data_IF_962347926248
#
_entry.id   IF_962347926248
#
_cell.length_a   1.000
_cell.length_b   1.000
_cell.length_c   1.000
_cell.angle_alpha   90.00
_cell.angle_beta   90.00
_cell.angle_gamma   90.00
#
_symmetry.space_group_name_H-M   'P 1'
#
loop_
_entity.id
_entity.type
_entity.pdbx_description
1 polymer ?
#
# COMPACT_ATOMS: atom_id res chain seq x y z
N UNK A 1 55.46 -28.61 6.52
CA UNK A 1 53.82 -28.29 6.12
C UNK A 1 53.84 -26.79 6.56
N UNK A 2 53.54 -25.99 5.76
CA UNK A 2 53.23 -24.50 5.71
C UNK A 2 51.72 -24.29 6.26
N UNK A 3 51.62 -23.52 7.15
CA UNK A 3 50.34 -23.35 7.78
C UNK A 3 49.88 -21.76 7.85
N UNK A 4 49.77 -21.13 6.98
CA UNK A 4 49.82 -19.61 7.14
C UNK A 4 48.19 -19.46 7.24
N UNK A 5 47.83 -18.88 8.38
CA UNK A 5 45.92 -18.36 8.21
C UNK A 5 46.32 -16.70 9.00
N UNK A 6 46.75 -15.52 8.03
CA UNK A 6 46.53 -14.60 8.35
C UNK A 6 45.26 -14.20 8.24
N UNK A 7 44.90 -12.91 9.04
CA UNK A 7 43.56 -11.79 9.23
C UNK A 7 42.67 -12.52 9.56
N UNK A 8 42.03 -12.62 10.36
CA UNK A 8 40.52 -12.56 10.83
C UNK A 8 40.41 -11.08 10.67
N UNK A 9 39.35 -11.41 9.28
CA UNK A 9 39.00 -9.71 8.92
C UNK A 9 37.82 -9.07 9.72
N UNK A 10 38.45 -7.55 9.56
CA UNK A 10 37.10 -6.81 10.06
C UNK A 10 35.99 -6.74 10.26
N UNK A 11 35.76 -5.60 11.03
CA UNK A 11 33.90 -6.07 11.53
C UNK A 11 33.07 -5.54 10.10
N UNK A 12 32.24 -6.69 10.49
CA UNK A 12 30.99 -6.39 9.16
C UNK A 12 30.01 -6.17 9.95
N UNK A 13 29.84 -5.13 10.52
CA UNK A 13 28.42 -4.15 11.19
C UNK A 13 27.50 -5.39 10.83
N UNK A 14 26.57 -6.16 11.74
CA UNK A 14 25.47 -6.28 11.67
C UNK A 14 24.32 -5.74 10.50
N UNK A 15 24.54 -5.75 9.40
CA UNK A 15 23.06 -5.06 8.67
C UNK A 15 22.36 -5.30 8.73
N UNK A 16 21.33 -4.51 9.71
CA UNK A 16 20.33 -4.68 9.35
C UNK A 16 19.65 -4.59 7.98
N UNK A 17 20.01 -5.95 7.45
CA UNK A 17 19.71 -5.75 5.68
C UNK A 17 18.41 -7.03 5.27
N UNK A 18 17.34 -6.74 5.75
CA UNK A 18 16.37 -7.09 5.04
C UNK A 18 15.61 -5.95 5.37
N UNK A 19 15.60 -4.95 5.04
CA UNK A 19 14.15 -3.77 4.70
C UNK A 19 13.29 -4.70 4.25
N UNK A 20 12.30 -5.66 4.70
CA UNK A 20 10.74 -5.67 4.18
C UNK A 20 11.20 -4.37 3.44
N UNK A 21 10.79 -4.44 2.13
CA UNK A 21 10.19 -3.20 1.32
C UNK A 21 8.74 -3.45 1.94
N UNK A 22 8.74 -2.31 2.77
CA UNK A 22 7.35 -2.16 3.67
C UNK A 22 6.43 -2.19 2.71
N UNK A 23 5.67 -2.59 1.68
CA UNK A 23 4.56 -2.27 1.04
C UNK A 23 3.97 -1.12 1.38
N UNK A 24 4.09 -0.68 2.30
CA UNK A 24 3.42 0.59 2.66
C UNK A 24 3.56 1.32 1.41
N UNK A 25 2.29 2.60 1.44
CA UNK A 25 1.84 3.04 0.17
C UNK A 25 2.69 4.52 0.10
N UNK A 26 3.84 4.61 -0.80
CA UNK A 26 4.11 5.54 -0.86
C UNK A 26 3.57 7.12 -0.77
N UNK A 27 4.48 8.26 -0.46
CA UNK A 27 3.92 9.27 -0.65
C UNK A 27 4.15 9.97 -2.02
N UNK A 28 2.38 10.48 -2.42
CA UNK A 28 2.26 10.67 -4.05
C UNK A 28 0.63 10.86 -3.91
N UNK A 29 0.58 11.46 -5.40
CA UNK A 29 -0.63 11.34 -6.11
C UNK A 29 -1.36 9.94 -6.40
N UNK A 30 -2.23 9.75 -6.68
CA UNK A 30 -2.62 8.78 -7.08
C UNK A 30 -4.33 9.05 -7.25
N UNK A 31 -4.62 8.09 -8.43
CA UNK A 31 -5.71 8.39 -8.96
C UNK A 31 -6.61 6.67 -8.42
N UNK A 32 -7.77 6.49 -7.69
CA UNK A 32 -8.61 5.88 -7.27
C UNK A 32 -9.31 5.50 -8.14
N UNK A 33 -9.48 4.51 -8.94
CA UNK A 33 -10.56 4.02 -9.87
C UNK A 33 -10.87 2.84 -9.40
N UNK A 34 -12.46 3.44 -8.74
CA UNK A 34 -13.59 2.30 -8.45
C UNK A 34 -14.51 1.85 -9.91
N UNK A 35 -14.31 0.77 -9.91
CA UNK A 35 -15.16 0.01 -11.05
C UNK A 35 -15.75 -1.03 -10.30
N UNK A 36 -17.24 -0.41 -10.72
CA UNK A 36 -18.78 -1.14 -10.54
C UNK A 36 -19.53 -1.82 -11.93
N UNK A 37 -19.82 -3.01 -11.52
CA UNK A 37 -19.80 -3.71 -12.76
C UNK A 37 -21.55 -4.20 -12.29
N UNK A 38 -22.40 -3.33 -13.07
CA UNK A 38 -23.64 -3.72 -13.18
C UNK A 38 -23.94 -4.29 -14.32
N UNK A 39 -24.01 -5.89 -14.50
CA UNK A 39 -24.76 -6.63 -15.76
C UNK A 39 -23.39 -6.39 -16.88
N UNK A 40 -24.02 -5.56 -18.11
CA UNK A 40 -23.16 -5.53 -19.41
C UNK A 40 -22.43 -4.08 -18.77
N UNK A 41 -22.94 -3.05 -17.81
CA UNK A 41 -22.73 -1.36 -17.83
C UNK A 41 -21.14 -1.76 -16.38
N UNK A 42 -20.23 -1.32 -17.30
CA UNK A 42 -19.08 -1.00 -16.19
C UNK A 42 -19.09 0.41 -16.25
N UNK A 43 -19.10 1.28 -15.06
CA UNK A 43 -18.89 2.35 -14.24
C UNK A 43 -17.74 3.04 -13.70
N UNK A 44 -16.62 3.16 -14.20
CA UNK A 44 -15.34 3.45 -13.63
C UNK A 44 -15.74 4.92 -13.04
N UNK A 45 -15.66 5.01 -11.55
CA UNK A 45 -15.34 6.78 -11.42
C UNK A 45 -14.19 6.99 -10.57
N UNK A 46 -13.20 7.30 -11.29
CA UNK A 46 -11.68 8.18 -10.90
C UNK A 46 -11.80 9.18 -10.02
N UNK A 47 -11.32 9.19 -8.78
CA UNK A 47 -10.93 10.62 -8.27
C UNK A 47 -9.44 10.69 -7.51
N UNK A 48 -9.09 11.48 -8.05
CA UNK A 48 -7.37 11.79 -7.17
C UNK A 48 -7.62 11.86 -5.81
N UNK A 49 -6.75 11.19 -4.92
CA UNK A 49 -6.35 10.96 -3.76
C UNK A 49 -5.10 11.43 -3.63
N UNK A 50 -3.72 12.09 -2.83
CA UNK A 50 -2.66 12.17 -2.16
C UNK A 50 -2.40 11.33 -0.98
N UNK A 51 -1.33 10.94 -0.70
CA UNK A 51 -0.67 9.81 0.33
C UNK A 51 0.23 11.12 0.78
N UNK A 52 0.12 11.15 2.37
CA UNK A 52 1.08 11.85 2.77
C UNK A 52 1.27 11.26 4.36
N UNK A 53 2.37 10.58 4.19
CA UNK A 53 3.07 9.85 5.56
C UNK A 53 2.06 8.55 5.55
N UNK A 54 0.92 8.80 6.81
CA UNK A 54 0.58 7.39 7.12
C UNK A 54 -1.23 7.92 6.59
N UNK A 55 -1.52 8.88 5.92
CA UNK A 55 -2.76 9.69 5.70
C UNK A 55 -2.91 9.45 3.87
N UNK A 56 -4.17 9.18 3.60
CA UNK A 56 -4.86 8.84 2.48
C UNK A 56 -6.03 10.25 2.59
N UNK A 57 -5.34 10.85 1.79
CA UNK A 57 -6.48 12.34 1.59
C UNK A 57 -7.21 12.49 0.36
N UNK A 58 -8.58 12.13 0.58
CA UNK A 58 -9.30 12.18 -0.93
C UNK A 58 -9.79 13.17 -1.41
N UNK A 59 -10.63 13.25 -2.30
CA UNK A 59 -11.37 15.04 -2.52
C UNK A 59 -12.08 15.58 -2.07
N UNK A 60 -12.68 15.26 -1.02
CA UNK A 60 -13.30 16.02 0.99
C UNK A 60 -12.39 16.32 1.35
N UNK A 61 -11.21 16.17 0.89
CA UNK A 61 -10.10 16.31 1.82
C UNK A 61 -9.84 16.15 3.29
N UNK A 62 -10.79 14.57 3.45
CA UNK A 62 -11.19 14.27 4.67
C UNK A 62 -9.56 13.36 5.11
N UNK A 63 -8.84 13.17 5.51
CA UNK A 63 -7.61 12.31 5.98
C UNK A 63 -8.10 10.87 6.10
N UNK A 64 -7.69 10.03 5.78
CA UNK A 64 -8.15 8.50 6.05
C UNK A 64 -6.87 8.13 6.67
N UNK A 65 -6.74 7.61 7.93
CA UNK A 65 -5.36 6.95 8.66
C UNK A 65 -5.28 5.35 7.76
N UNK A 66 -4.02 5.32 7.84
CA UNK A 66 -3.57 4.12 6.66
C UNK A 66 -2.63 3.41 7.94
N UNK A 67 -2.90 1.97 8.06
CA UNK A 67 -1.90 1.50 9.05
C UNK A 67 -1.29 0.48 8.15
N UNK A 68 0.12 0.38 8.06
CA UNK A 68 0.71 -0.15 7.37
C UNK A 68 1.38 -1.49 7.43
N UNK A 69 1.37 -2.01 6.72
CA UNK A 69 1.21 -3.59 6.37
C UNK A 69 2.13 -4.11 6.08
N UNK A 70 2.67 -5.36 5.77
CA UNK A 70 3.76 -5.74 5.08
C UNK A 70 3.47 -6.48 3.78
N UNK A 71 2.29 -6.01 3.54
CA UNK A 71 1.19 -6.61 2.09
C UNK A 71 1.16 -5.16 1.22
N UNK A 72 1.09 -3.96 2.12
CA UNK A 72 0.08 -3.29 2.28
C UNK A 72 -0.11 -1.85 2.88
N UNK A 73 -1.60 -1.35 3.13
CA UNK A 73 -1.58 -0.62 4.42
C UNK A 73 -3.54 -0.96 4.40
N UNK A 74 -3.87 -0.79 5.28
CA UNK A 74 -5.01 -0.95 5.67
C UNK A 74 -5.80 0.52 6.71
N UNK A 75 -7.21 1.09 5.96
CA UNK A 75 -7.77 2.19 6.60
C UNK A 75 -9.03 1.51 6.78
N UNK A 76 -8.73 2.10 8.02
CA UNK A 76 -10.65 1.83 8.58
C UNK A 76 -11.40 3.05 8.54
N UNK A 77 -12.57 2.83 8.20
CA UNK A 77 -13.84 4.17 8.20
C UNK A 77 -14.75 3.42 9.20
N UNK A 78 -15.02 3.76 10.50
CA UNK A 78 -15.83 3.82 11.44
C UNK A 78 -17.42 4.25 10.78
N UNK A 79 -18.22 3.20 11.29
CA UNK A 79 -18.45 2.22 11.89
C UNK A 79 -17.92 0.68 11.57
N UNK A 80 -17.87 0.31 10.31
CA UNK A 80 -18.13 -1.09 9.58
C UNK A 80 -17.02 -1.03 8.72
N UNK A 81 -16.80 0.31 7.74
CA UNK A 81 -16.24 -0.24 6.59
C UNK A 81 -14.74 0.42 6.75
N UNK A 82 -13.89 -0.21 5.57
CA UNK A 82 -12.43 -0.09 5.48
C UNK A 82 -12.01 -0.69 4.26
N UNK A 83 -10.51 -0.18 3.74
CA UNK A 83 -10.05 -0.25 2.76
C UNK A 83 -8.89 -0.90 3.17
N UNK A 84 -8.77 -2.48 2.47
CA UNK A 84 -7.52 -3.15 2.26
C UNK A 84 -6.84 -2.36 1.22
N UNK A 85 -5.77 -2.20 0.89
CA UNK A 85 -4.97 -1.39 0.10
C UNK A 85 -3.65 -2.73 0.06
N UNK A 86 -3.68 -3.44 -1.28
CA UNK A 86 -2.32 -4.36 -1.30
C UNK A 86 -1.56 -3.91 -2.89
N UNK A 87 -0.09 -3.89 -2.56
CA UNK A 87 0.78 -3.77 -4.09
C UNK A 87 0.40 -4.62 -4.92
N UNK A 88 0.60 -3.61 -6.37
CA UNK A 88 0.71 -4.58 -7.12
C UNK A 88 1.60 -4.64 -8.48
N UNK A 89 1.76 -4.74 -9.63
CA UNK A 89 3.22 -4.59 -10.85
C UNK A 89 2.40 -3.63 -11.07
N UNK A 90 1.13 -2.79 -10.99
CA UNK A 90 0.95 -1.29 -11.64
C UNK A 90 0.38 -0.04 -10.75
N UNK A 91 0.62 -0.23 -9.51
CA UNK A 91 0.38 0.42 -8.58
C UNK A 91 -0.04 -0.28 -7.02
N UNK A 92 -1.36 0.06 -6.83
CA UNK A 92 -2.00 -0.77 -5.54
C UNK A 92 -3.09 -0.78 -6.04
N UNK A 93 -3.83 -2.29 -5.65
CA UNK A 93 -5.36 -2.97 -5.42
C UNK A 93 -5.79 -2.48 -4.04
N UNK A 94 -7.15 -2.03 -4.42
CA UNK A 94 -7.61 -1.61 -2.93
C UNK A 94 -9.14 -2.39 -3.09
N UNK A 95 -9.30 -3.25 -1.79
CA UNK A 95 -10.32 -3.89 -1.36
C UNK A 95 -11.73 -3.29 -0.57
N UNK A 96 -12.60 -2.57 -0.89
CA UNK A 96 -13.62 -1.86 -0.07
C UNK A 96 -14.13 -2.92 0.62
N UNK A 97 -14.09 -3.19 2.06
CA UNK A 97 -14.54 -4.09 3.13
C UNK A 97 -15.84 -3.54 3.97
N UNK A 98 -16.92 -4.17 3.84
CA UNK A 98 -17.61 -3.76 5.22
C UNK A 98 -18.08 -4.72 6.15
N UNK A 99 -17.66 -5.05 7.43
CA UNK A 99 -17.53 -5.45 8.03
C UNK A 99 -16.56 -6.87 8.05
N UNK A 100 -15.57 -6.35 7.16
CA UNK A 100 -14.21 -7.23 6.95
C UNK A 100 -15.16 -8.21 5.69
N UNK A 101 -15.73 -7.84 5.09
CA UNK A 101 -16.69 -8.28 3.39
C UNK A 101 -16.24 -7.71 2.26
N UNK A 102 -15.33 -8.52 1.90
CA UNK A 102 -14.91 -7.60 0.59
C UNK A 102 -16.66 -7.08 -0.54
N UNK A 103 -16.59 -5.97 -0.49
CA UNK A 103 -17.48 -5.59 -1.19
C UNK A 103 -17.57 -4.84 -2.35
N UNK A 104 -16.27 -4.26 -2.84
CA UNK A 104 -15.43 -3.53 -4.11
C UNK A 104 -14.50 -3.44 -4.21
N UNK A 105 -13.74 -3.73 -5.41
CA UNK A 105 -12.48 -3.53 -5.67
C UNK A 105 -12.36 -2.62 -6.84
N UNK A 106 -11.03 -1.68 -6.11
CA UNK A 106 -10.56 -0.62 -6.85
C UNK A 106 -9.24 -0.23 -7.26
N UNK A 107 -8.86 0.32 -8.16
CA UNK A 107 -7.10 0.89 -8.29
C UNK A 107 -6.81 1.96 -8.19
N UNK A 108 -5.32 2.01 -7.25
CA UNK A 108 -4.71 3.35 -6.72
C UNK A 108 -4.17 2.99 -7.51
N UNK A 109 -3.82 3.82 -8.53
CA UNK A 109 -2.76 4.10 -9.64
C UNK A 109 -1.73 5.21 -9.09
N UNK A 110 -0.32 5.46 -9.35
CA UNK A 110 0.08 6.50 -9.22
C UNK A 110 0.51 7.40 -9.94
N UNK A 111 0.19 8.49 -10.23
CA UNK A 111 -0.02 9.80 -10.54
C UNK A 111 1.57 10.27 -10.41
N UNK A 112 2.22 10.23 -11.24
CA UNK A 112 3.84 10.61 -11.48
C UNK A 112 4.23 12.35 -10.65
#
# INVERSE_FOLDING_TARGET
MVGTLVGAAAVIGTAVGAANAEAKVADGRYNFCVKTQYGSSVDERCNEYRVVGNQLIGPANQPLELIDTPNGAVAVIPPASGLVITKNANGYKVVNTILGVPVATSQLTPLG
#
